data_IF_178096017345
#
_entry.id   IF_178096017345
#
_cell.length_a   1.000
_cell.length_b   1.000
_cell.length_c   1.000
_cell.angle_alpha   90.00
_cell.angle_beta   90.00
_cell.angle_gamma   90.00
#
_symmetry.space_group_name_H-M   'P 1'
#
loop_
_entity.id
_entity.type
_entity.pdbx_description
1 polymer ?
#
# COMPACT_ATOMS: atom_id res chain seq x y z
N UNK A 1 3.92 27.09 22.92
CA UNK A 1 4.28 26.84 21.53
C UNK A 1 3.89 25.45 20.74
N UNK A 2 2.94 25.46 20.54
CA UNK A 2 2.89 23.63 19.87
C UNK A 2 2.93 23.33 18.21
N UNK A 3 4.32 22.13 18.59
CA UNK A 3 4.50 21.63 17.16
C UNK A 3 3.71 21.15 16.39
N UNK A 4 2.73 21.40 15.47
CA UNK A 4 1.77 20.98 14.76
C UNK A 4 1.86 20.73 13.25
N UNK A 5 3.17 21.02 13.02
CA UNK A 5 4.27 20.78 11.59
C UNK A 5 3.73 19.46 10.85
N UNK A 6 4.15 18.56 11.62
CA UNK A 6 5.20 16.99 11.43
C UNK A 6 3.96 16.16 10.36
N UNK A 7 2.94 16.47 11.17
CA UNK A 7 1.66 15.49 10.76
C UNK A 7 1.21 15.77 9.60
N UNK A 8 1.53 17.16 8.82
CA UNK A 8 0.97 17.19 6.98
C UNK A 8 1.85 16.94 6.54
N UNK A 9 3.30 16.99 6.53
CA UNK A 9 3.97 16.06 5.74
C UNK A 9 3.55 14.80 5.14
N UNK A 10 3.01 14.13 6.01
CA UNK A 10 2.84 12.57 6.46
C UNK A 10 1.69 12.13 5.56
N UNK A 11 0.65 12.74 5.24
CA UNK A 11 -0.27 13.04 4.95
C UNK A 11 -0.12 13.87 2.85
N UNK A 12 0.46 14.80 2.78
CA UNK A 12 1.11 15.06 1.72
C UNK A 12 1.82 14.15 0.87
N UNK A 13 2.81 13.37 1.30
CA UNK A 13 3.28 12.44 0.91
C UNK A 13 2.31 11.63 0.33
N UNK A 14 1.10 11.27 1.12
CA UNK A 14 0.40 9.87 0.65
C UNK A 14 -0.71 10.70 0.03
N UNK A 15 -0.53 12.04 -0.47
CA UNK A 15 -1.65 11.96 -1.28
C UNK A 15 -1.17 12.38 -3.21
N UNK A 16 -0.04 12.80 -3.06
CA UNK A 16 1.19 12.83 -4.21
C UNK A 16 1.27 11.57 -4.78
N UNK A 17 0.37 10.25 -4.36
CA UNK A 17 0.91 8.80 -5.09
C UNK A 17 -0.34 8.70 -5.99
N UNK A 18 -1.28 9.67 -5.65
CA UNK A 18 -2.31 9.56 -6.60
C UNK A 18 -2.65 10.08 -7.70
N UNK A 19 -1.36 11.12 -8.04
CA UNK A 19 -1.90 12.13 -9.45
C UNK A 19 -1.05 11.47 -10.57
N UNK A 20 -0.12 10.90 -10.69
CA UNK A 20 0.60 10.52 -11.80
C UNK A 20 -0.19 8.99 -12.60
N UNK A 21 -1.04 9.50 -13.21
CA UNK A 21 -1.64 8.74 -14.55
C UNK A 21 -1.26 7.52 -14.88
N UNK A 22 -2.51 6.75 -14.68
CA UNK A 22 -3.05 5.66 -15.30
C UNK A 22 -1.70 4.86 -16.41
N UNK A 23 -0.63 4.49 -15.77
CA UNK A 23 0.18 3.91 -16.42
C UNK A 23 0.05 2.56 -16.12
N UNK A 24 -0.20 1.48 -16.79
CA UNK A 24 -0.09 -0.21 -16.46
C UNK A 24 0.57 -0.21 -15.20
N UNK A 25 -0.11 -0.47 -14.13
CA UNK A 25 -0.12 -1.33 -13.08
C UNK A 25 1.09 -2.30 -13.16
N UNK A 26 2.09 -1.95 -13.51
CA UNK A 26 3.57 -3.31 -13.05
C UNK A 26 3.05 -4.55 -12.79
N UNK A 27 3.24 -5.78 -13.78
CA UNK A 27 2.63 -6.91 -13.39
C UNK A 27 2.75 -7.50 -12.35
N UNK A 28 4.41 -6.67 -12.13
CA UNK A 28 5.37 -7.45 -10.82
C UNK A 28 5.12 -6.90 -9.71
N UNK A 29 4.07 -5.61 -9.55
CA UNK A 29 3.96 -4.78 -8.31
C UNK A 29 2.26 -5.78 -8.09
N UNK A 30 1.71 -6.08 -8.74
CA UNK A 30 0.45 -6.87 -9.12
C UNK A 30 0.86 -8.50 -8.40
N UNK A 31 2.23 -9.07 -8.67
CA UNK A 31 1.92 -9.75 -8.32
C UNK A 31 2.76 -10.40 -6.75
N UNK A 32 3.34 -9.46 -6.45
CA UNK A 32 3.84 -8.96 -4.95
C UNK A 32 2.65 -8.78 -3.89
N UNK A 33 1.99 -8.27 -4.49
CA UNK A 33 0.31 -7.92 -3.67
C UNK A 33 0.15 -9.08 -3.62
N UNK A 34 -0.84 -9.85 -4.80
CA UNK A 34 -1.37 -11.12 -4.63
C UNK A 34 -0.55 -12.32 -3.94
N UNK A 35 0.96 -12.73 -3.83
CA UNK A 35 1.84 -13.14 -3.28
C UNK A 35 1.24 -12.93 -1.77
N UNK A 36 1.78 -11.37 -1.29
CA UNK A 36 1.34 -11.03 0.30
C UNK A 36 0.13 -11.49 0.63
N UNK A 37 -1.18 -11.27 -0.12
CA UNK A 37 -2.07 -11.36 0.25
C UNK A 37 -1.92 -13.05 0.66
N UNK A 38 -2.12 -13.63 -0.42
CA UNK A 38 -2.13 -15.25 -0.49
C UNK A 38 -1.13 -16.12 0.66
N UNK A 39 -0.29 -15.43 1.34
CA UNK A 39 0.49 -15.37 2.58
C UNK A 39 -0.22 -15.12 3.56
N UNK A 40 -1.34 -14.44 3.91
CA UNK A 40 -1.81 -13.93 5.07
C UNK A 40 -2.28 -15.34 6.03
N UNK A 41 -3.07 -16.12 5.51
CA UNK A 41 -3.50 -17.48 5.83
C UNK A 41 -1.91 -17.93 6.85
N UNK A 42 -1.22 -18.28 6.29
CA UNK A 42 -0.14 -18.43 7.29
C UNK A 42 1.04 -18.07 7.44
N UNK A 43 1.60 -16.72 7.57
CA UNK A 43 2.30 -15.54 7.76
C UNK A 43 1.87 -14.39 8.78
N UNK A 44 0.54 -14.62 8.72
CA UNK A 44 -0.09 -12.91 9.15
C UNK A 44 -0.26 -11.86 8.61
N UNK A 45 -0.53 -11.00 8.83
CA UNK A 45 -1.26 -9.64 8.71
C UNK A 45 0.16 -8.90 8.59
N UNK A 46 0.95 -8.72 9.73
CA UNK A 46 1.95 -8.21 10.19
C UNK A 46 3.20 -8.32 8.70
N UNK A 47 3.37 -10.12 8.65
CA UNK A 47 4.52 -10.21 7.94
C UNK A 47 4.25 -10.25 6.39
N UNK A 48 2.95 -10.35 6.03
CA UNK A 48 2.78 -9.67 4.56
C UNK A 48 2.89 -7.79 4.33
N UNK A 49 2.55 -7.37 5.40
CA UNK A 49 3.14 -5.52 5.50
C UNK A 49 4.48 -5.41 5.39
N UNK A 50 5.15 -6.34 6.12
CA UNK A 50 6.43 -6.08 6.16
C UNK A 50 6.77 -6.86 4.66
N UNK A 51 6.58 -7.73 4.29
CA UNK A 51 7.11 -7.88 3.03
C UNK A 51 6.50 -6.92 1.59
N UNK A 52 5.84 -6.34 1.76
CA UNK A 52 5.21 -5.14 1.08
C UNK A 52 6.58 -3.82 1.17
N UNK A 53 6.53 -3.61 2.47
CA UNK A 53 7.66 -2.29 2.66
C UNK A 53 8.88 -2.75 2.20
N UNK A 54 9.34 -4.19 2.47
CA UNK A 54 10.58 -4.41 1.47
C UNK A 54 10.58 -4.32 0.51
N UNK A 55 9.61 -4.15 -0.32
CA UNK A 55 9.57 -4.46 -1.95
C UNK A 55 8.92 -3.34 -2.40
N UNK A 56 9.57 -1.96 -1.64
CA UNK A 56 9.51 -0.79 -1.90
C UNK A 56 7.82 -0.29 -2.66
N UNK A 57 6.64 -0.94 -2.06
CA UNK A 57 4.82 -0.83 -2.34
C UNK A 57 4.52 0.01 -1.64
N UNK A 58 3.77 0.88 -2.10
CA UNK A 58 3.20 2.33 -1.25
C UNK A 58 2.66 1.70 0.09
N UNK A 59 2.42 2.23 1.29
CA UNK A 59 1.91 1.76 2.50
C UNK A 59 0.35 1.94 1.95
N UNK A 60 -0.17 2.91 1.77
CA UNK A 60 -2.10 3.06 0.76
C UNK A 60 -1.96 2.05 0.61
N UNK A 61 -1.12 1.54 -0.59
CA UNK A 61 -1.64 0.05 -1.42
C UNK A 61 -1.57 -0.61 -0.56
N UNK A 62 -0.28 -0.98 0.34
CA UNK A 62 -0.64 -1.92 1.20
C UNK A 62 -2.08 -2.02 2.16
N UNK A 63 -1.91 -0.85 2.44
CA UNK A 63 -3.21 -0.82 3.17
C UNK A 63 -4.56 -1.04 2.87
N UNK A 64 -4.84 -0.26 1.35
CA UNK A 64 -6.16 -1.38 0.49
C UNK A 64 -5.83 -3.14 0.48
N UNK A 65 -4.94 -3.26 0.12
CA UNK A 65 -5.20 -4.48 0.27
C UNK A 65 -5.32 -5.78 1.37
N UNK A 66 -4.87 -5.47 2.39
CA UNK A 66 -4.55 -6.09 3.39
C UNK A 66 -5.93 -5.54 4.42
N UNK A 67 -6.25 -4.03 4.40
CA UNK A 67 -7.57 -4.23 5.43
C UNK A 67 -8.68 -4.18 4.94
N UNK A 68 -8.40 -2.96 3.27
CA UNK A 68 -10.04 -3.16 2.91
C UNK A 68 -10.17 -3.87 1.23
N UNK A 69 -9.84 -5.39 1.44
CA UNK A 69 -9.77 -5.83 0.22
C UNK A 69 -11.09 -5.74 -1.11
N UNK A 70 -12.03 -5.43 -0.47
CA UNK A 70 -13.43 -5.30 -1.39
C UNK A 70 -13.71 -3.84 -1.98
N UNK A 71 -12.32 -2.85 -1.27
CA UNK A 71 -12.16 -1.46 -2.12
C UNK A 71 -10.76 -1.61 -3.16
N UNK A 72 -10.65 -2.78 -3.56
CA UNK A 72 -10.24 -2.84 -5.02
C UNK A 72 -10.88 -2.59 -6.16
N UNK A 73 -10.67 -1.28 -6.64
CA UNK A 73 -11.23 -1.28 -7.94
C UNK A 73 -11.34 -2.30 -9.02
N UNK A 74 -12.05 -2.75 -9.78
CA UNK A 74 -12.27 -3.86 -10.77
C UNK A 74 -12.22 -2.43 -11.39
N UNK A 75 -11.27 -2.67 -12.37
CA UNK A 75 -10.50 -1.87 -13.56
C UNK A 75 -10.68 -2.91 -14.82
#
# INVERSE_FOLDING_TARGET
>A
MNDTGELRTVADTAANATGARRQRTDIRTRDLINQAVASIPTLGLQRAAEFLATMNVPAEVAVRVLVYPNRRRIN
#
